data_IF_717672781917
#
_entry.id   IF_717672781917
#
_cell.length_a   1.000
_cell.length_b   1.000
_cell.length_c   1.000
_cell.angle_alpha   90.00
_cell.angle_beta   90.00
_cell.angle_gamma   90.00
#
_symmetry.space_group_name_H-M   'P 1'
#
loop_
_entity.id
_entity.type
_entity.pdbx_description
1 polymer ?
#
# COMPACT_ATOMS: atom_id res chain seq x y z
N UNK A 1 14.24 2.92 -16.09
CA UNK A 1 13.15 4.54 -15.28
C UNK A 1 13.02 4.32 -14.08
N UNK A 2 13.29 5.77 -13.85
CA UNK A 2 13.85 6.14 -12.46
C UNK A 2 12.10 5.80 -11.53
N UNK A 3 12.04 5.22 -10.43
CA UNK A 3 10.87 4.48 -9.79
C UNK A 3 10.58 6.38 -9.20
N UNK A 4 9.01 6.87 -9.24
CA UNK A 4 8.83 8.17 -9.31
C UNK A 4 7.87 7.62 -7.91
N UNK A 5 7.95 6.91 -7.03
CA UNK A 5 7.18 6.19 -5.86
C UNK A 5 8.19 5.73 -4.91
N UNK A 6 8.04 6.40 -3.69
CA UNK A 6 8.67 5.31 -2.62
C UNK A 6 8.12 4.14 -2.34
N UNK A 7 7.00 3.86 -2.55
CA UNK A 7 6.18 2.57 -2.28
C UNK A 7 7.07 1.35 -3.05
N UNK A 8 7.84 1.06 -3.75
CA UNK A 8 8.21 0.55 -4.13
C UNK A 8 9.22 -1.00 -3.41
N UNK A 9 8.68 -2.36 -3.20
CA UNK A 9 9.62 -3.18 -2.49
C UNK A 9 9.35 -3.14 -1.13
N UNK A 10 7.74 -2.55 -0.97
CA UNK A 10 7.65 -2.57 0.99
C UNK A 10 6.30 -2.97 1.12
N UNK A 11 5.51 -2.98 2.11
CA UNK A 11 4.01 -3.32 2.01
C UNK A 11 4.15 -2.53 3.35
N UNK A 12 2.78 -2.23 3.65
CA UNK A 12 1.99 -1.37 4.64
C UNK A 12 0.93 -2.77 5.17
N UNK A 13 0.71 -2.41 6.14
CA UNK A 13 -0.89 -2.88 7.07
C UNK A 13 -1.37 -1.73 6.84
N UNK A 14 -3.01 -2.43 6.27
CA UNK A 14 -3.66 -1.74 5.90
C UNK A 14 -4.01 -0.50 6.63
N UNK A 15 -4.41 -0.31 7.88
CA UNK A 15 -4.59 0.63 8.90
C UNK A 15 -3.56 1.87 8.69
N UNK A 16 -2.19 1.33 8.81
CA UNK A 16 -0.89 2.38 8.41
C UNK A 16 -0.87 2.83 7.44
N UNK A 17 -1.81 2.07 6.50
CA UNK A 17 -1.77 2.80 4.68
C UNK A 17 -2.66 3.64 4.89
N UNK A 18 -3.65 3.57 5.54
CA UNK A 18 -4.90 4.56 5.75
C UNK A 18 -4.17 5.85 6.22
N UNK A 19 -3.45 5.98 6.96
CA UNK A 19 -3.07 7.26 7.95
C UNK A 19 -2.05 7.28 7.09
N UNK A 20 -0.97 6.93 6.30
CA UNK A 20 -0.08 7.42 5.70
C UNK A 20 -0.74 8.39 4.64
N UNK A 21 -1.82 7.93 3.58
CA UNK A 21 -2.58 8.87 3.02
C UNK A 21 -3.44 9.81 3.29
N UNK A 22 -3.78 10.01 4.95
CA UNK A 22 -4.50 11.27 5.63
C UNK A 22 -3.91 12.45 5.12
N UNK A 23 -2.47 12.48 5.49
CA UNK A 23 -1.35 13.44 5.26
C UNK A 23 -0.08 12.83 4.33
N UNK A 24 -0.46 12.17 3.51
CA UNK A 24 0.68 11.89 1.96
C UNK A 24 1.55 13.16 2.40
N UNK A 25 1.60 14.11 1.97
CA UNK A 25 3.02 15.03 1.83
C UNK A 25 3.44 14.96 3.07
N UNK A 26 3.00 15.04 4.46
CA UNK A 26 3.67 15.75 5.82
C UNK A 26 4.21 14.18 6.00
N UNK A 27 3.77 13.02 5.24
CA UNK A 27 4.40 11.54 5.82
C UNK A 27 5.51 11.40 4.69
N UNK A 28 5.34 11.90 3.45
CA UNK A 28 6.46 11.63 2.71
C UNK A 28 7.77 12.19 3.14
N UNK A 29 7.50 13.21 3.68
CA UNK A 29 8.61 14.04 4.32
C UNK A 29 9.00 13.62 5.80
N UNK A 30 8.41 13.16 6.75
CA UNK A 30 8.91 12.25 7.81
C UNK A 30 9.79 11.52 8.00
N UNK A 31 10.63 11.62 9.61
CA UNK A 31 11.64 10.51 9.45
C UNK A 31 11.32 9.65 9.62
N UNK A 32 11.92 8.66 9.57
CA UNK A 32 11.59 6.97 9.86
C UNK A 32 12.01 6.63 11.15
N UNK A 33 11.33 5.95 12.03
CA UNK A 33 12.55 5.23 12.97
C UNK A 33 12.16 3.88 13.21
N UNK A 34 13.13 3.33 12.80
CA UNK A 34 13.66 1.94 12.46
C UNK A 34 13.40 1.56 13.51
N UNK A 35 12.85 0.19 13.77
CA UNK A 35 12.45 -0.66 14.70
C UNK A 35 12.75 -2.27 14.89
N UNK A 36 13.11 -2.90 15.48
CA UNK A 36 13.19 -4.46 15.33
C UNK A 36 12.16 -5.35 15.58
N UNK A 37 11.18 -4.71 15.95
CA UNK A 37 9.50 -5.56 16.43
C UNK A 37 8.76 -5.13 15.80
N UNK A 38 7.69 -5.56 14.95
CA UNK A 38 6.66 -5.14 14.55
C UNK A 38 5.30 -4.88 15.04
N UNK A 39 4.66 -3.43 15.22
CA UNK A 39 3.47 -3.40 16.29
C UNK A 39 2.31 -4.85 15.90
N UNK A 40 2.20 -5.18 14.62
CA UNK A 40 1.72 -6.13 14.09
C UNK A 40 1.79 -7.53 14.60
N UNK A 41 1.12 -8.50 15.38
CA UNK A 41 1.61 -10.26 15.49
C UNK A 41 2.26 -10.93 13.85
N UNK A 42 0.88 -10.46 13.19
CA UNK A 42 1.21 -11.41 11.47
C UNK A 42 2.49 -10.46 11.08
N UNK A 43 3.00 -9.40 11.87
CA UNK A 43 4.39 -8.80 10.78
C UNK A 43 5.70 -9.22 11.41
N UNK A 44 5.13 -9.70 13.03
CA UNK A 44 6.34 -10.22 13.43
C UNK A 44 6.90 -12.07 12.86
N UNK A 45 5.28 -12.51 12.46
CA UNK A 45 5.41 -13.77 12.55
C UNK A 45 5.98 -13.77 11.10
N UNK A 46 5.58 -12.97 9.80
CA UNK A 46 6.36 -13.02 8.49
C UNK A 46 7.69 -12.49 8.76
N UNK A 47 8.18 -11.47 9.16
CA UNK A 47 9.65 -11.35 9.33
C UNK A 47 10.13 -12.69 10.49
N UNK A 48 10.17 -13.15 11.24
CA UNK A 48 10.36 -14.58 11.60
C UNK A 48 10.60 -15.75 10.22
N UNK A 49 9.52 -15.45 10.02
CA UNK A 49 9.45 -16.60 8.34
C UNK A 49 10.27 -16.18 6.90
N UNK A 50 10.51 -15.14 7.03
CA UNK A 50 11.48 -14.15 6.14
C UNK A 50 12.76 -15.30 5.58
N UNK A 51 12.80 -15.26 4.20
CA UNK A 51 14.23 -15.95 3.69
C UNK A 51 15.67 -14.99 3.93
N UNK A 52 14.82 -13.41 4.22
CA UNK A 52 15.97 -13.00 4.50
C UNK A 52 15.58 -11.26 5.41
N UNK A 53 16.27 -11.06 6.00
CA UNK A 53 15.79 -10.02 7.39
C UNK A 53 15.85 -8.63 6.07
N UNK A 54 14.64 -7.73 6.77
CA UNK A 54 14.55 -6.34 6.30
C UNK A 54 14.43 -5.75 6.89
N UNK A 55 14.58 -3.93 7.30
CA UNK A 55 14.23 -3.21 8.12
C UNK A 55 12.74 -3.08 7.84
N UNK A 56 12.02 -3.01 9.66
CA UNK A 56 11.39 -2.51 9.57
C UNK A 56 10.75 -1.07 10.70
N UNK A 57 10.03 0.23 9.71
CA UNK A 57 10.12 1.41 10.48
C UNK A 57 8.79 1.78 10.82
N UNK A 58 9.12 2.90 11.63
CA UNK A 58 8.06 3.41 11.84
C UNK A 58 7.55 5.14 11.19
N UNK A 59 6.98 5.08 10.66
CA UNK A 59 6.86 6.67 10.02
C UNK A 59 6.44 7.59 10.66
N UNK A 60 6.45 8.77 10.88
CA UNK A 60 5.92 9.50 12.14
C UNK A 60 5.92 9.16 13.28
N UNK A 61 6.92 8.47 13.75
CA UNK A 61 6.40 7.39 15.02
C UNK A 61 4.86 6.36 15.21
N UNK A 62 4.50 6.69 13.78
CA UNK A 62 3.04 5.56 14.53
C UNK A 62 2.83 4.95 13.30
N UNK A 63 3.04 5.19 11.87
CA UNK A 63 2.86 4.20 10.27
C UNK A 63 4.14 3.36 10.51
N UNK A 64 4.12 1.74 10.37
CA UNK A 64 4.28 0.64 10.39
C UNK A 64 4.76 0.63 8.70
N UNK A 65 6.07 0.41 8.02
CA UNK A 65 6.70 0.03 7.10
C UNK A 65 7.74 -1.38 7.11
N UNK A 66 7.31 -2.21 6.22
CA UNK A 66 8.07 -3.06 6.13
C UNK A 66 8.83 -3.16 4.60
N UNK A 67 10.41 -3.24 4.91
CA UNK A 67 11.09 -2.75 3.73
C UNK A 67 12.01 -3.93 2.82
N UNK A 68 10.96 -4.93 2.61
CA UNK A 68 10.93 -6.60 1.88
C UNK A 68 12.20 -6.54 1.13
N UNK A 69 12.48 -5.69 0.23
CA UNK A 69 13.63 -5.61 -0.86
C UNK A 69 14.87 -4.41 -0.41
N UNK A 70 15.21 -4.50 0.77
CA UNK A 70 15.86 -3.58 1.10
C UNK A 70 17.06 -4.44 2.09
N UNK A 71 18.46 -4.07 2.03
CA UNK A 71 19.44 -5.10 2.77
C UNK A 71 19.51 -4.29 3.86
N UNK A 72 19.62 -3.09 4.56
CA UNK A 72 19.61 -2.33 5.63
C UNK A 72 18.79 -1.11 5.35
N UNK A 73 18.73 -0.57 6.98
CA UNK A 73 18.31 0.94 7.71
C UNK A 73 18.60 1.74 6.67
N UNK A 74 20.08 2.10 6.19
CA UNK A 74 20.56 3.25 5.73
C UNK A 74 19.97 2.76 4.32
N UNK A 75 19.94 1.78 2.92
CA UNK A 75 19.55 1.52 2.00
C UNK A 75 18.06 2.25 2.24
N UNK A 76 16.89 1.50 2.91
CA UNK A 76 15.78 1.60 3.11
C UNK A 76 15.63 3.27 3.37
N UNK A 77 16.23 4.06 3.91
CA UNK A 77 15.76 5.57 4.16
C UNK A 77 16.21 6.51 3.23
N UNK A 78 17.61 6.19 2.42
CA UNK A 78 18.39 6.69 1.37
C UNK A 78 17.24 6.48 0.58
N UNK A 79 16.70 5.54 -0.41
CA UNK A 79 15.71 5.39 -0.72
C UNK A 79 14.31 5.88 -0.87
N UNK A 80 13.82 5.59 0.08
CA UNK A 80 13.20 6.45 0.66
C UNK A 80 12.42 7.71 0.03
N UNK A 81 13.47 8.80 0.89
CA UNK A 81 13.73 9.99 0.88
C UNK A 81 13.79 9.93 -0.32
N UNK A 82 15.17 10.37 -1.27
CA UNK A 82 15.26 10.24 -2.56
C UNK A 82 14.16 9.83 -3.56
N UNK A 83 13.30 8.82 -3.31
CA UNK A 83 11.76 8.71 -4.19
C UNK A 83 11.22 9.65 -3.58
N UNK A 84 10.81 9.89 -2.52
CA UNK A 84 9.61 11.27 -2.08
C UNK A 84 9.97 12.25 -2.36
N UNK A 85 10.79 12.33 -3.25
CA UNK A 85 10.89 14.13 -3.54
C UNK A 85 10.33 13.74 -4.89
N UNK A 86 10.50 12.88 -5.94
CA UNK A 86 10.25 12.34 -7.13
C UNK A 86 8.46 12.54 -7.18
N UNK A 87 7.53 12.49 -5.80
CA UNK A 87 6.56 12.06 -6.27
C UNK A 87 5.83 13.43 -6.66
N UNK A 88 5.28 13.11 -8.21
CA UNK A 88 4.63 13.85 -8.62
C UNK A 88 3.06 14.30 -9.05
N UNK A 89 2.43 14.83 -7.69
CA UNK A 89 1.55 15.11 -7.32
C UNK A 89 -0.21 15.49 -8.15
N UNK A 90 0.47 15.89 -9.16
CA UNK A 90 -0.25 15.98 -10.63
C UNK A 90 -0.75 14.91 -10.82
N UNK A 91 -0.15 13.97 -11.24
CA UNK A 91 0.35 12.77 -11.97
C UNK A 91 0.05 11.13 -10.90
N UNK A 92 -0.50 11.64 -9.32
CA UNK A 92 -0.08 10.62 -8.50
C UNK A 92 -1.70 9.83 -9.08
N UNK A 93 -1.36 8.45 -9.09
CA UNK A 93 -2.52 7.67 -8.83
C UNK A 93 -2.93 7.03 -7.62
N UNK A 94 -3.69 6.94 -6.63
CA UNK A 94 -3.39 5.65 -5.90
C UNK A 94 -4.19 4.67 -5.63
N UNK A 95 -3.55 3.85 -5.43
CA UNK A 95 -4.29 2.22 -5.51
C UNK A 95 -3.81 1.98 -4.22
N UNK A 96 -5.06 1.09 -3.69
CA UNK A 96 -5.30 0.10 -2.40
C UNK A 96 -6.15 -1.33 -3.15
N UNK A 97 -5.58 -1.91 -1.93
CA UNK A 97 -6.06 -3.80 -2.22
C UNK A 97 -6.69 -3.99 -0.54
N UNK A 98 -7.57 -5.23 -0.61
CA UNK A 98 -8.00 -5.42 0.30
C UNK A 98 -7.49 -6.84 0.74
N UNK A 99 -6.41 -6.35 1.65
CA UNK A 99 -5.39 -7.30 2.01
C UNK A 99 -5.32 -7.12 3.61
N UNK A 100 -4.12 -7.82 3.94
CA UNK A 100 -3.49 -7.98 5.69
C UNK A 100 -4.25 -6.38 6.62
N UNK A 101 -5.35 -6.92 7.47
CA UNK A 101 -5.44 -6.18 8.56
C UNK A 101 -6.78 -4.76 8.06
N UNK A 102 -7.26 -5.15 6.68
CA UNK A 102 -8.46 -4.53 5.75
C UNK A 102 -9.41 -4.78 6.57
N UNK A 103 -10.46 -3.65 7.00
CA UNK A 103 -11.47 -3.91 7.09
C UNK A 103 -12.45 -2.78 6.61
N UNK A 104 -13.55 -2.96 6.27
CA UNK A 104 -14.76 -2.50 5.72
C UNK A 104 -14.58 -0.65 6.27
N UNK A 105 -14.34 -0.41 7.09
CA UNK A 105 -13.81 1.09 7.70
C UNK A 105 -13.06 1.66 6.83
N UNK A 106 -11.62 0.59 6.78
CA UNK A 106 -10.55 0.89 6.31
C UNK A 106 -11.27 1.58 4.72
N UNK A 107 -11.80 0.81 4.24
CA UNK A 107 -12.27 0.97 2.84
C UNK A 107 -12.97 2.01 2.37
N UNK A 108 -14.18 2.58 3.04
CA UNK A 108 -15.14 3.52 3.49
C UNK A 108 -14.14 4.90 3.59
N UNK A 109 -13.05 4.89 4.14
CA UNK A 109 -12.14 6.06 4.83
C UNK A 109 -11.31 6.30 3.29
N UNK A 110 -10.66 5.19 2.67
CA UNK A 110 -10.32 5.36 1.30
C UNK A 110 -11.37 5.54 0.29
N UNK A 111 -12.50 5.47 0.65
CA UNK A 111 -13.01 6.41 -0.86
C UNK A 111 -13.19 7.77 -0.31
N UNK A 112 -13.76 7.91 0.87
CA UNK A 112 -13.44 9.30 1.18
C UNK A 112 -12.56 10.57 1.06
N UNK A 113 -11.18 9.78 1.03
CA UNK A 113 -10.19 10.80 0.66
C UNK A 113 -10.36 11.56 -0.91
N UNK A 114 -9.60 12.59 -0.97
CA UNK A 114 -9.88 13.29 -1.95
C UNK A 114 -8.72 13.51 -2.85
N UNK A 115 -8.59 11.96 -3.67
CA UNK A 115 -7.45 12.31 -4.68
C UNK A 115 -8.24 11.76 -5.74
N UNK A 116 -8.23 12.65 -6.93
CA UNK A 116 -8.44 12.69 -8.38
C UNK A 116 -8.24 11.46 -9.21
N UNK A 117 -7.65 10.71 -9.11
CA UNK A 117 -7.55 9.22 -9.49
C UNK A 117 -6.66 8.17 -8.50
N UNK A 118 -8.02 7.22 -7.89
CA UNK A 118 -7.57 6.47 -6.86
C UNK A 118 -8.66 4.97 -7.41
N UNK A 119 -8.06 3.73 -7.16
CA UNK A 119 -8.83 2.94 -6.81
C UNK A 119 -8.52 1.98 -5.89
N UNK A 120 -9.70 0.64 -5.55
CA UNK A 120 -9.36 -0.04 -4.57
C UNK A 120 -10.22 -0.82 -4.90
N UNK A 121 -8.91 -2.32 -4.74
CA UNK A 121 -9.34 -3.35 -5.70
C UNK A 121 -9.99 -4.09 -4.25
N UNK A 122 -11.42 -4.73 -4.49
CA UNK A 122 -12.09 -5.74 -3.30
C UNK A 122 -12.69 -7.10 -3.40
N UNK A 123 -12.88 -7.90 -2.79
CA UNK A 123 -13.52 -9.56 -2.97
C UNK A 123 -14.60 -9.63 -2.97
N UNK A 124 -15.58 -8.48 -2.51
CA UNK A 124 -16.89 -7.77 -2.54
C UNK A 124 -17.26 -6.40 -3.19
N UNK A 125 -18.71 -6.55 -3.80
CA UNK A 125 -18.92 -5.24 -4.06
C UNK A 125 -19.40 -4.41 -2.96
N UNK A 126 -18.37 -3.39 -3.16
CA UNK A 126 -19.13 -1.83 -1.51
C UNK A 126 -20.16 -1.54 -2.00
N UNK A 127 -20.12 -1.35 -3.50
CA UNK A 127 -21.03 -0.04 -4.16
C UNK A 127 -20.19 1.32 -4.21
N UNK A 128 -18.84 1.44 -4.05
CA UNK A 128 -18.49 2.77 -3.62
C UNK A 128 -17.86 2.99 -5.04
N UNK A 129 -17.65 4.41 -5.14
CA UNK A 129 -17.10 5.08 -6.40
C UNK A 129 -15.36 4.79 -6.38
N UNK A 130 -14.74 4.65 -5.84
CA UNK A 130 -13.41 4.08 -6.10
C UNK A 130 -12.94 2.72 -5.91
N UNK A 131 -14.37 1.62 -5.80
CA UNK A 131 -13.86 0.16 -5.31
C UNK A 131 -13.98 -0.34 -6.98
N UNK A 132 -13.10 -1.63 -6.93
CA UNK A 132 -13.18 -2.33 -8.20
C UNK A 132 -13.51 -3.80 -7.54
N UNK A 133 -14.66 -4.07 -7.55
CA UNK A 133 -14.55 -5.68 -7.26
C UNK A 133 -14.04 -7.00 -8.24
N UNK A 134 -13.21 -7.30 -8.01
CA UNK A 134 -12.67 -8.61 -8.53
C UNK A 134 -13.25 -9.63 -8.33
N UNK A 135 -14.20 -10.28 -9.27
CA UNK A 135 -15.02 -11.51 -9.11
C UNK A 135 -14.08 -12.78 -8.85
N UNK A 136 -13.15 -12.93 -9.56
CA UNK A 136 -12.34 -13.68 -9.37
C UNK A 136 -12.23 -14.81 -7.84
N UNK A 137 -11.75 -13.04 -7.21
CA UNK A 137 -11.33 -13.21 -5.34
C UNK A 137 -12.61 -13.42 -4.65
N UNK A 138 -13.97 -13.48 -5.57
CA UNK A 138 -14.97 -13.39 -3.79
C UNK A 138 -14.98 -14.61 -3.40
N UNK A 139 -14.78 -15.69 -3.35
CA UNK A 139 -14.77 -16.51 -2.48
C UNK A 139 -13.36 -16.96 -1.52
N UNK A 140 -12.55 -15.77 -1.87
CA UNK A 140 -10.70 -15.87 -0.64
C UNK A 140 -11.24 -15.01 -0.08
N UNK A 141 -10.41 -15.11 1.05
CA UNK A 141 -10.26 -14.41 2.63
C UNK A 141 -9.69 -13.33 2.22
N UNK A 142 -9.13 -13.00 1.08
CA UNK A 142 -8.39 -11.71 0.80
C UNK A 142 -8.56 -11.60 -1.41
N UNK A 143 -7.72 -10.00 -1.45
CA UNK A 143 -7.74 -10.17 -2.73
C UNK A 143 -6.15 -11.04 -3.01
N UNK A 144 -6.07 -11.71 -3.99
CA UNK A 144 -4.93 -12.47 -3.95
C UNK A 144 -3.53 -11.65 -3.86
N UNK A 145 -2.28 -12.02 -3.60
CA UNK A 145 -0.84 -11.25 -3.86
C UNK A 145 -1.09 -10.56 -4.78
N UNK A 146 -0.87 -9.33 -4.79
CA UNK A 146 -0.56 -7.96 -5.78
C UNK A 146 0.55 -8.52 -6.63
N UNK A 147 1.48 -8.97 -6.41
CA UNK A 147 3.05 -9.44 -7.30
C UNK A 147 2.49 -10.60 -8.27
N UNK A 148 1.75 -11.56 -7.44
CA UNK A 148 0.75 -12.70 -8.09
C UNK A 148 0.16 -12.59 -8.94
N UNK A 149 -0.92 -12.30 -8.53
CA UNK A 149 -2.33 -11.43 -9.19
C UNK A 149 -2.45 -10.25 -9.64
N UNK A 150 -1.12 -9.23 -10.11
CA UNK A 150 -1.14 -8.13 -10.57
C UNK A 150 -1.66 -8.22 -12.35
N UNK A 151 -1.85 -9.00 -12.64
CA UNK A 151 -2.26 -9.77 -14.35
C UNK A 151 -4.08 -9.42 -14.12
N UNK A 152 -4.76 -9.73 -13.08
CA UNK A 152 -5.93 -10.06 -12.84
C UNK A 152 -6.06 -8.38 -12.66
N UNK A 153 -5.76 -8.18 -11.42
CA UNK A 153 -6.25 -6.40 -10.56
C UNK A 153 -5.39 -5.32 -12.31
N UNK A 154 -4.58 -5.74 -13.03
CA UNK A 154 -4.57 -4.29 -14.13
C UNK A 154 -5.26 -5.02 -15.23
N UNK A 155 -5.87 -5.91 -14.91
CA UNK A 155 -6.92 -6.31 -16.34
C UNK A 155 -8.16 -5.51 -15.93
N UNK A 156 -8.40 -5.64 -14.71
CA UNK A 156 -9.95 -5.19 -14.14
C UNK A 156 -9.55 -3.42 -14.75
N UNK A 157 -8.57 -2.64 -14.19
CA UNK A 157 -8.94 -1.47 -14.04
C UNK A 157 -8.42 -0.94 -15.41
N UNK A 158 -8.45 -1.88 -16.63
CA UNK A 158 -8.36 -1.35 -18.32
C UNK A 158 -9.76 -1.39 -18.63
N UNK A 159 -10.50 -2.72 -17.65
CA UNK A 159 -11.76 -3.09 -18.54
C UNK A 159 -13.00 -2.03 -17.68
N UNK A 160 -12.81 -1.37 -16.38
CA UNK A 160 -13.30 -0.29 -15.72
C UNK A 160 -13.13 0.67 -16.21
N UNK A 161 -12.19 1.16 -16.84
CA UNK A 161 -11.74 2.77 -17.61
C UNK A 161 -12.71 2.80 -18.35
N UNK A 162 -12.79 1.65 -19.25
CA UNK A 162 -13.93 1.55 -20.47
C UNK A 162 -15.27 1.86 -20.31
N UNK A 163 -15.48 1.53 -19.07
CA UNK A 163 -17.14 2.29 -18.53
C UNK A 163 -17.47 3.24 -17.77
N UNK A 164 -16.56 3.97 -18.00
CA UNK A 164 -16.87 5.28 -16.64
C UNK A 164 -16.51 6.30 -17.78
N UNK A 165 -16.41 6.79 -19.21
CA UNK A 165 -16.32 7.55 -19.94
C UNK A 165 -18.11 8.01 -20.89
#
# INVERSE_FOLDING_TARGET
MPYLSPTAGLYFFFPDYINFLSDLKGNLEAKLRFVTESKYSLGNERYNKAKKSYPIALLNDEHEIHFLHYANQYEAESKWHKRAERVDFDKLVVVGTELDQCTEKDIRDFDRMNFERKFFFTRKDYNLPSTIYIKDFEHNVKIGDPYRSGHILYKSLAINKNVKQ
#
